data_IF_403315453636
#
_entry.id   IF_403315453636
#
_cell.length_a   1.000
_cell.length_b   1.000
_cell.length_c   1.000
_cell.angle_alpha   90.00
_cell.angle_beta   90.00
_cell.angle_gamma   90.00
#
_symmetry.space_group_name_H-M   'P 1'
#
loop_
_entity.id
_entity.type
_entity.pdbx_description
1 polymer ?
#
# COMPACT_ATOMS: atom_id res chain seq x y z
N UNK A 1 25.71 -24.99 -58.94
CA UNK A 1 24.36 -24.68 -60.22
C UNK A 1 23.57 -23.66 -59.13
N UNK A 2 22.95 -22.55 -59.53
CA UNK A 2 21.74 -21.75 -59.19
C UNK A 2 21.89 -20.85 -58.00
N UNK A 3 22.47 -19.65 -58.13
CA UNK A 3 22.14 -18.36 -57.80
C UNK A 3 21.56 -18.19 -56.36
N UNK A 4 21.96 -16.78 -55.95
CA UNK A 4 21.18 -16.51 -54.09
C UNK A 4 20.07 -15.20 -54.30
N UNK A 5 20.06 -15.31 -53.22
CA UNK A 5 18.79 -13.64 -53.26
C UNK A 5 19.10 -12.79 -52.22
N UNK A 6 19.32 -11.42 -53.05
CA UNK A 6 19.88 -10.10 -52.65
C UNK A 6 18.27 -9.23 -52.79
N UNK A 7 17.87 -8.29 -52.24
CA UNK A 7 16.71 -7.35 -52.33
C UNK A 7 15.45 -7.43 -51.25
N UNK A 8 15.26 -6.32 -50.86
CA UNK A 8 15.34 -5.16 -50.42
C UNK A 8 15.18 -4.15 -49.40
N UNK A 9 15.91 -3.08 -48.94
CA UNK A 9 15.46 -2.52 -48.10
C UNK A 9 14.84 -1.12 -49.10
N UNK A 10 13.47 -0.73 -48.88
CA UNK A 10 13.10 0.64 -49.84
C UNK A 10 11.38 0.23 -49.90
N UNK A 11 10.84 0.24 -48.62
CA UNK A 11 9.01 0.61 -48.60
C UNK A 11 8.19 0.69 -47.81
N UNK A 12 9.53 1.56 -46.89
CA UNK A 12 8.23 2.28 -45.73
C UNK A 12 8.64 3.34 -44.99
N UNK A 13 8.96 4.26 -45.81
CA UNK A 13 9.07 5.81 -45.43
C UNK A 13 7.92 6.26 -46.51
N UNK A 14 7.11 5.97 -47.26
CA UNK A 14 6.07 6.55 -47.82
C UNK A 14 4.42 7.10 -46.95
N UNK A 15 4.66 5.63 -45.86
CA UNK A 15 2.86 5.82 -45.20
C UNK A 15 2.60 6.65 -44.14
N UNK A 16 4.20 7.49 -43.77
CA UNK A 16 3.73 8.62 -42.64
C UNK A 16 3.64 10.02 -43.39
N UNK A 17 3.87 10.39 -44.33
CA UNK A 17 3.25 11.63 -44.69
C UNK A 17 1.87 11.64 -45.02
N UNK A 18 0.97 11.08 -45.04
CA UNK A 18 -0.56 11.00 -45.54
C UNK A 18 -1.88 10.80 -44.46
N UNK A 19 -1.04 10.75 -43.35
CA UNK A 19 -2.03 10.80 -42.19
C UNK A 19 -2.00 11.96 -40.78
N UNK A 20 -1.49 13.32 -41.85
CA UNK A 20 -1.38 14.47 -40.92
C UNK A 20 -1.68 15.67 -41.48
N UNK A 21 -3.20 15.28 -42.16
CA UNK A 21 -3.73 15.99 -43.31
C UNK A 21 -4.95 15.97 -42.50
N UNK A 22 -5.37 15.30 -42.04
CA UNK A 22 -7.40 15.20 -42.15
C UNK A 22 -7.91 15.62 -40.28
N UNK A 23 -7.08 16.21 -39.80
CA UNK A 23 -7.33 16.88 -38.29
C UNK A 23 -7.77 18.27 -38.02
N UNK A 24 -7.64 18.92 -38.76
CA UNK A 24 -8.56 20.61 -39.22
C UNK A 24 -9.33 20.92 -39.87
N UNK A 25 -10.42 20.85 -39.62
CA UNK A 25 -12.27 21.23 -40.18
C UNK A 25 -13.46 20.73 -39.36
N UNK A 26 -13.74 21.13 -38.56
CA UNK A 26 -14.88 21.15 -38.05
C UNK A 26 -16.20 20.83 -38.98
N UNK A 27 -16.94 20.42 -39.04
CA UNK A 27 -18.65 20.23 -38.35
C UNK A 27 -19.30 19.15 -38.84
N UNK A 28 -20.54 19.02 -38.33
CA UNK A 28 -21.10 18.34 -37.87
C UNK A 28 -22.18 17.60 -39.33
N UNK A 29 -22.90 16.77 -39.40
CA UNK A 29 -23.83 16.29 -39.97
C UNK A 29 -24.37 14.44 -39.48
N UNK A 30 -25.98 14.74 -39.16
CA UNK A 30 -26.18 13.69 -39.31
C UNK A 30 -26.63 12.80 -40.69
N UNK A 31 -26.31 11.49 -40.31
CA UNK A 31 -27.35 10.44 -41.07
C UNK A 31 -26.80 9.17 -42.07
N UNK A 32 -26.88 8.32 -41.30
CA UNK A 32 -26.93 7.19 -42.61
C UNK A 32 -26.03 6.34 -42.82
N UNK A 33 -25.28 5.46 -42.09
CA UNK A 33 -24.77 4.27 -42.57
C UNK A 33 -25.07 2.82 -41.88
N UNK A 34 -26.19 2.07 -42.46
CA UNK A 34 -26.54 0.88 -42.03
C UNK A 34 -25.44 -0.51 -42.72
N UNK A 35 -24.71 -1.00 -42.09
CA UNK A 35 -24.91 -2.65 -43.60
C UNK A 35 -23.03 -3.22 -42.86
N UNK A 36 -23.56 -3.90 -41.52
CA UNK A 36 -22.76 -5.52 -41.43
C UNK A 36 -21.75 -4.96 -41.03
N UNK A 37 -20.61 -6.18 -40.21
CA UNK A 37 -21.10 -7.22 -39.55
C UNK A 37 -20.61 -6.97 -38.20
N UNK A 38 -20.90 -7.13 -36.78
CA UNK A 38 -20.40 -8.01 -35.66
C UNK A 38 -19.29 -8.58 -35.47
N UNK A 39 -18.18 -8.83 -35.11
CA UNK A 39 -17.66 -9.98 -34.75
C UNK A 39 -17.39 -9.82 -33.21
N UNK A 40 -18.07 -10.79 -32.69
CA UNK A 40 -18.74 -11.28 -30.85
C UNK A 40 -16.90 -11.71 -30.49
N UNK A 41 -16.44 -11.21 -29.71
CA UNK A 41 -15.17 -11.82 -29.17
C UNK A 41 -15.00 -11.33 -27.36
N UNK A 42 -15.87 -12.20 -26.71
CA UNK A 42 -15.23 -12.53 -25.42
C UNK A 42 -15.52 -11.76 -24.30
N UNK A 43 -16.63 -11.58 -23.68
CA UNK A 43 -17.75 -11.01 -22.43
C UNK A 43 -16.64 -11.59 -21.23
N UNK A 44 -16.12 -10.76 -20.33
CA UNK A 44 -15.31 -11.64 -19.35
C UNK A 44 -16.79 -11.14 -18.19
N UNK A 45 -16.74 -11.66 -17.49
CA UNK A 45 -17.86 -12.12 -15.92
C UNK A 45 -18.04 -10.79 -15.16
N UNK A 46 -19.06 -10.22 -15.12
CA UNK A 46 -19.58 -9.72 -14.38
C UNK A 46 -21.33 -10.12 -13.31
N UNK A 47 -20.77 -10.84 -12.59
CA UNK A 47 -21.85 -11.24 -11.84
C UNK A 47 -22.33 -10.43 -11.36
N UNK A 48 -23.79 -9.69 -12.07
CA UNK A 48 -25.05 -9.23 -11.53
C UNK A 48 -25.80 -10.62 -11.20
N UNK A 49 -26.56 -11.18 -10.63
CA UNK A 49 -27.72 -11.87 -10.48
C UNK A 49 -27.62 -13.02 -9.81
N UNK A 50 -28.13 -13.04 -8.37
CA UNK A 50 -28.39 -14.01 -7.52
C UNK A 50 -29.16 -13.44 -6.21
N UNK A 51 -30.61 -12.84 -6.81
CA UNK A 51 -31.68 -12.66 -5.82
C UNK A 51 -32.69 -12.65 -6.62
N UNK A 52 -33.42 -13.84 -6.97
CA UNK A 52 -34.66 -14.26 -6.88
C UNK A 52 -35.26 -15.65 -6.99
N UNK A 53 -35.62 -15.87 -5.79
CA UNK A 53 -36.77 -16.60 -5.42
C UNK A 53 -36.94 -17.49 -3.86
N UNK A 54 -37.70 -16.83 -3.79
CA UNK A 54 -38.88 -17.90 -2.10
C UNK A 54 -39.88 -17.41 -2.12
N UNK A 55 -41.14 -18.16 -1.74
CA UNK A 55 -42.03 -17.62 -2.07
C UNK A 55 -42.83 -17.04 -0.38
N UNK A 56 -43.79 -16.44 -1.00
CA UNK A 56 -44.89 -15.89 0.07
C UNK A 56 -45.31 -17.07 0.64
N UNK A 57 -45.34 -17.51 2.11
CA UNK A 57 -46.64 -18.14 2.85
C UNK A 57 -46.64 -17.19 4.32
N UNK A 58 -48.38 -16.47 4.14
CA UNK A 58 -49.16 -16.03 4.82
C UNK A 58 -49.44 -17.33 5.52
N UNK A 59 -49.49 -17.08 7.09
CA UNK A 59 -50.77 -17.29 8.12
C UNK A 59 -51.02 -16.99 9.17
N UNK A 60 -51.97 -16.67 9.46
CA UNK A 60 -52.00 -16.06 11.14
C UNK A 60 -51.89 -17.06 11.87
N UNK A 61 -51.46 -17.07 13.54
CA UNK A 61 -51.93 -17.26 14.64
C UNK A 61 -50.67 -16.84 15.93
N UNK A 62 -50.93 -16.14 16.86
CA UNK A 62 -52.74 -15.76 17.26
C UNK A 62 -51.60 -14.80 18.86
N UNK A 63 -52.35 -14.06 19.43
CA UNK A 63 -51.63 -13.14 20.30
C UNK A 63 -52.08 -13.27 21.95
N UNK A 64 -51.65 -12.86 23.11
CA UNK A 64 -51.60 -13.18 24.57
C UNK A 64 -49.98 -13.12 24.42
N UNK A 65 -49.41 -12.72 25.59
CA UNK A 65 -50.53 -11.93 26.93
C UNK A 65 -49.10 -10.94 27.90
N UNK A 66 -49.31 -9.75 28.60
CA UNK A 66 -48.79 -8.91 29.35
C UNK A 66 -49.59 -9.45 30.76
N UNK A 67 -48.53 -9.25 31.81
CA UNK A 67 -48.45 -9.33 32.87
C UNK A 67 -47.92 -10.31 33.77
N UNK A 68 -46.53 -9.64 34.78
CA UNK A 68 -46.79 -9.16 36.29
C UNK A 68 -47.04 -10.00 37.18
N UNK A 69 -45.83 -10.30 37.97
CA UNK A 69 -46.15 -10.31 39.24
C UNK A 69 -44.80 -10.33 40.11
N UNK A 70 -44.37 -9.08 41.05
CA UNK A 70 -43.11 -9.50 41.97
C UNK A 70 -43.68 -10.48 42.96
N UNK A 71 -42.68 -10.88 43.09
CA UNK A 71 -42.33 -10.90 44.69
C UNK A 71 -40.86 -11.85 45.26
N UNK A 72 -39.93 -11.30 45.90
CA UNK A 72 -38.57 -12.29 46.42
C UNK A 72 -37.76 -11.21 46.87
N UNK A 73 -37.44 -10.94 47.85
CA UNK A 73 -36.35 -10.08 48.55
C UNK A 73 -35.89 -11.66 49.51
N UNK A 74 -35.08 -11.53 49.18
CA UNK A 74 -33.48 -12.44 50.08
C UNK A 74 -32.55 -11.30 50.24
N UNK A 75 -32.12 -10.67 51.03
CA UNK A 75 -31.01 -10.07 50.98
C UNK A 75 -29.70 -10.79 51.40
N UNK A 76 -29.15 -11.44 50.88
CA UNK A 76 -27.79 -11.85 51.16
C UNK A 76 -26.94 -10.77 51.08
N UNK A 77 -26.01 -10.61 52.14
CA UNK A 77 -25.30 -9.51 52.39
C UNK A 77 -23.77 -10.69 52.37
N UNK A 78 -23.94 -10.40 50.92
CA UNK A 78 -21.83 -11.28 50.67
C UNK A 78 -21.20 -10.14 50.72
N UNK A 79 -20.32 -9.74 51.71
CA UNK A 79 -19.05 -9.31 51.62
C UNK A 79 -18.46 -9.11 50.24
N UNK A 80 -18.49 -8.14 49.54
CA UNK A 80 -17.99 -8.00 48.56
C UNK A 80 -16.47 -7.18 49.04
N UNK A 81 -15.50 -8.41 49.34
CA UNK A 81 -14.38 -7.64 49.17
C UNK A 81 -13.55 -6.90 47.97
N UNK A 82 -13.47 -6.08 47.63
CA UNK A 82 -12.67 -5.37 47.00
C UNK A 82 -11.41 -5.76 47.14
N UNK A 83 -11.41 -6.71 46.07
CA UNK A 83 -9.34 -6.97 45.38
C UNK A 83 -9.51 -5.66 45.27
N UNK A 84 -8.97 -4.85 45.29
CA UNK A 84 -7.61 -3.88 45.28
C UNK A 84 -6.51 -4.43 44.48
N UNK A 85 -6.88 -5.36 43.25
CA UNK A 85 -5.73 -5.46 42.27
C UNK A 85 -4.76 -4.48 42.03
N UNK A 86 -3.62 -4.30 41.56
CA UNK A 86 -2.62 -3.29 41.66
C UNK A 86 -2.76 -2.52 40.26
N UNK A 87 -3.65 -2.01 40.09
CA UNK A 87 -3.56 -0.83 39.42
C UNK A 87 -2.24 -1.02 38.16
N UNK A 88 -1.91 -1.83 37.03
CA UNK A 88 -1.04 -1.82 36.19
C UNK A 88 -0.82 -0.43 35.79
N UNK A 89 0.29 0.08 36.10
CA UNK A 89 0.41 1.44 35.59
C UNK A 89 1.13 1.45 34.72
N UNK A 90 0.54 1.83 33.57
CA UNK A 90 1.39 1.65 32.41
C UNK A 90 2.81 2.62 32.09
N UNK A 91 3.24 1.96 32.50
CA UNK A 91 4.90 2.57 32.20
C UNK A 91 4.74 3.61 31.36
N UNK A 92 5.23 4.71 30.90
CA UNK A 92 5.15 5.54 30.33
C UNK A 92 6.78 5.32 29.48
N UNK A 93 6.42 4.84 28.56
CA UNK A 93 7.80 4.56 27.92
C UNK A 93 8.67 5.35 27.46
N UNK A 94 9.65 5.60 28.20
CA UNK A 94 11.00 6.37 27.65
C UNK A 94 11.21 7.16 26.47
N UNK A 95 10.83 8.28 26.08
CA UNK A 95 10.79 8.68 24.56
C UNK A 95 11.90 8.00 23.73
N UNK A 96 11.20 7.34 22.87
CA UNK A 96 12.22 6.84 21.68
C UNK A 96 13.64 7.04 21.28
N UNK A 97 14.71 6.46 21.36
CA UNK A 97 16.31 7.34 20.82
C UNK A 97 15.76 7.45 19.29
N UNK A 98 16.53 8.88 19.12
CA UNK A 98 16.11 8.92 18.03
C UNK A 98 17.18 9.54 17.11
N UNK A 99 17.86 9.75 16.30
CA UNK A 99 19.47 10.52 15.54
C UNK A 99 18.71 11.35 13.94
N UNK A 100 19.75 12.20 13.60
CA UNK A 100 20.01 12.30 12.24
C UNK A 100 21.08 13.00 11.71
N UNK A 101 21.65 12.50 10.61
CA UNK A 101 22.54 12.52 10.42
C UNK A 101 23.27 13.70 9.79
N UNK A 102 22.27 14.19 9.46
CA UNK A 102 22.21 15.58 8.34
C UNK A 102 21.19 16.22 8.25
N UNK A 103 21.03 18.08 7.57
CA UNK A 103 19.29 18.59 7.70
C UNK A 103 18.43 17.56 6.98
N UNK A 104 18.87 17.18 5.43
CA UNK A 104 18.25 16.33 4.82
C UNK A 104 18.57 14.70 4.68
N UNK A 105 18.81 14.27 6.05
CA UNK A 105 18.49 12.98 6.45
C UNK A 105 17.28 13.14 6.89
N UNK A 106 16.57 11.97 6.75
CA UNK A 106 15.98 11.05 7.57
C UNK A 106 16.20 10.90 9.04
N UNK A 107 14.83 11.74 10.27
CA UNK A 107 15.18 11.12 11.32
C UNK A 107 15.05 9.78 11.46
N UNK A 108 16.13 9.31 11.93
CA UNK A 108 16.12 7.26 13.06
C UNK A 108 15.34 7.22 14.20
N UNK A 109 14.64 6.57 14.02
CA UNK A 109 14.61 5.81 15.82
C UNK A 109 15.06 4.50 15.48
N UNK A 110 16.02 4.58 16.71
CA UNK A 110 16.55 2.92 17.16
C UNK A 110 15.53 2.17 18.15
N UNK A 111 15.47 1.13 17.33
CA UNK A 111 14.96 -0.42 17.50
C UNK A 111 15.45 -0.85 18.38
N UNK A 112 14.72 -1.56 19.84
CA UNK A 112 15.62 -2.77 20.02
C UNK A 112 15.31 -3.86 19.58
N UNK A 113 16.52 -4.88 19.96
CA UNK A 113 16.56 -6.34 19.59
C UNK A 113 15.48 -6.59 19.90
N UNK A 114 14.83 -7.95 19.34
CA UNK A 114 13.43 -8.65 19.67
C UNK A 114 13.34 -9.92 19.04
N UNK A 115 11.80 -10.48 19.61
CA UNK A 115 11.33 -11.51 18.69
C UNK A 115 10.36 -11.42 18.59
N UNK A 116 9.38 -11.46 17.61
CA UNK A 116 7.86 -11.75 17.02
C UNK A 116 7.37 -12.45 16.51
N UNK A 117 6.47 -12.92 16.29
CA UNK A 117 5.70 -13.51 15.22
C UNK A 117 5.54 -12.78 14.26
N UNK A 118 6.04 -12.99 12.90
CA UNK A 118 5.69 -12.48 11.27
C UNK A 118 4.57 -13.55 10.28
N UNK A 119 4.00 -12.71 9.93
CA UNK A 119 3.57 -13.37 9.57
C UNK A 119 1.48 -13.07 9.91
N UNK A 120 0.56 -13.80 9.07
CA UNK A 120 -0.24 -13.90 9.42
C UNK A 120 -1.70 -15.27 9.79
N UNK A 121 -2.85 -14.86 10.33
CA UNK A 121 -3.33 -16.09 10.46
C UNK A 121 -4.83 -15.91 9.61
N UNK A 122 -5.78 -16.85 9.58
CA UNK A 122 -6.81 -16.67 9.01
C UNK A 122 -7.86 -15.72 9.89
N UNK A 123 -7.47 -15.72 11.36
CA UNK A 123 -8.30 -14.46 11.96
C UNK A 123 -8.39 -13.12 11.70
N UNK A 124 -6.86 -12.77 11.08
CA UNK A 124 -6.11 -11.68 10.58
C UNK A 124 -6.82 -10.78 9.17
N UNK A 125 -7.90 -11.80 8.76
CA UNK A 125 -8.37 -11.44 7.69
C UNK A 125 -10.08 -11.12 8.06
N UNK A 126 -10.81 -9.75 8.04
CA UNK A 126 -12.05 -8.88 7.80
C UNK A 126 -12.99 -9.72 6.40
N UNK A 127 -14.06 -10.26 6.91
CA UNK A 127 -15.09 -10.44 5.96
C UNK A 127 -15.08 -11.78 5.51
N UNK A 128 -14.95 -12.27 4.57
CA UNK A 128 -14.99 -13.73 3.89
C UNK A 128 -13.79 -14.34 3.33
N UNK A 129 -12.95 -15.19 4.44
CA UNK A 129 -12.05 -15.47 4.36
C UNK A 129 -11.70 -16.28 3.32
N UNK A 130 -13.02 -16.41 2.46
CA UNK A 130 -12.65 -17.22 1.14
C UNK A 130 -12.37 -16.75 -0.17
N UNK A 131 -12.27 -15.36 0.37
CA UNK A 131 -11.49 -14.00 -0.98
C UNK A 131 -10.16 -14.23 -0.83
N UNK A 132 -9.82 -14.67 0.89
CA UNK A 132 -8.39 -13.94 1.06
C UNK A 132 -7.67 -15.51 1.13
N UNK A 133 -7.57 -16.59 0.90
CA UNK A 133 -6.69 -17.61 0.61
C UNK A 133 -5.43 -17.42 0.03
N UNK A 134 -5.46 -16.74 -0.84
CA UNK A 134 -4.15 -16.64 -1.98
C UNK A 134 -3.44 -15.71 -0.75
N UNK A 135 -3.37 -14.55 -0.40
CA UNK A 135 -2.88 -13.46 0.44
C UNK A 135 -2.32 -14.19 1.62
N UNK A 136 -3.37 -15.07 2.39
CA UNK A 136 -2.34 -16.37 3.66
C UNK A 136 -1.67 -17.21 3.25
N UNK A 137 -1.72 -17.48 1.99
CA UNK A 137 -0.70 -18.25 1.26
C UNK A 137 1.21 -17.82 1.50
N UNK A 138 1.00 -16.40 1.07
CA UNK A 138 2.06 -15.68 1.14
C UNK A 138 2.38 -15.17 2.86
N UNK A 139 1.47 -14.85 3.67
CA UNK A 139 1.63 -14.28 5.16
C UNK A 139 1.56 -15.26 6.04
N UNK A 140 1.14 -16.60 5.76
CA UNK A 140 0.95 -17.44 6.14
C UNK A 140 2.26 -18.61 6.00
N UNK A 141 2.35 -19.87 7.66
CA UNK A 141 1.66 -19.52 8.72
C UNK A 141 2.34 -18.40 9.28
N UNK A 142 1.89 -17.98 10.58
CA UNK A 142 2.88 -17.26 11.37
C UNK A 142 4.48 -17.80 11.77
N UNK A 143 5.31 -17.32 11.69
CA UNK A 143 6.85 -17.66 11.84
C UNK A 143 7.77 -16.87 13.22
N UNK A 144 8.45 -17.39 13.74
CA UNK A 144 8.53 -16.81 15.14
C UNK A 144 10.22 -15.75 14.51
N UNK A 145 10.67 -14.54 14.38
CA UNK A 145 11.48 -13.93 14.13
C UNK A 145 12.46 -13.05 14.71
N UNK A 146 13.79 -13.12 15.15
CA UNK A 146 14.90 -12.58 15.40
C UNK A 146 14.98 -11.56 14.80
N UNK A 147 15.00 -10.08 15.53
CA UNK A 147 15.80 -9.00 14.81
C UNK A 147 17.01 -8.48 15.78
N UNK A 148 17.80 -8.01 14.93
CA UNK A 148 18.86 -7.11 15.72
C UNK A 148 18.62 -5.77 16.09
N UNK A 149 19.27 -4.96 17.28
CA UNK A 149 18.85 -3.38 17.18
C UNK A 149 19.27 -3.10 15.83
N UNK A 150 18.51 -1.91 15.54
CA UNK A 150 18.72 -1.74 13.88
C UNK A 150 17.90 -0.49 14.44
N UNK A 151 18.32 0.91 13.28
CA UNK A 151 17.22 2.22 13.27
C UNK A 151 16.47 1.94 12.09
N UNK A 152 15.18 2.66 12.31
CA UNK A 152 14.16 2.68 11.11
C UNK A 152 13.50 4.43 11.18
N UNK A 153 13.42 4.71 9.56
CA UNK A 153 13.11 6.22 9.40
C UNK A 153 12.23 6.22 10.21
N UNK A 154 11.72 7.60 10.91
CA UNK A 154 10.67 7.59 12.01
C UNK A 154 9.17 7.81 11.06
N UNK A 155 9.47 8.37 10.02
CA UNK A 155 8.90 8.20 8.63
C UNK A 155 9.02 7.98 7.41
N UNK A 156 8.89 8.01 6.17
CA UNK A 156 8.62 7.47 4.82
C UNK A 156 10.05 8.67 4.35
N UNK A 157 10.69 8.52 3.60
CA UNK A 157 11.81 9.49 2.90
C UNK A 157 10.63 10.75 2.30
N UNK A 158 10.70 11.94 2.28
CA UNK A 158 9.43 12.64 2.05
C UNK A 158 10.06 13.24 0.75
N UNK A 159 9.39 13.83 0.05
CA UNK A 159 9.74 14.45 -1.50
C UNK A 159 10.79 15.63 -1.15
N UNK A 160 10.52 16.74 -0.33
CA UNK A 160 12.09 17.56 -0.39
C UNK A 160 13.17 16.93 0.04
N UNK A 161 13.33 15.78 1.03
CA UNK A 161 14.32 15.22 0.79
C UNK A 161 15.40 14.22 -0.26
N UNK A 162 14.34 13.62 -1.21
CA UNK A 162 14.56 13.48 -2.51
C UNK A 162 14.88 14.26 -3.44
N UNK A 163 14.44 15.85 -3.16
CA UNK A 163 14.63 16.44 -3.84
C UNK A 163 16.00 17.28 -3.65
N UNK A 164 16.68 16.79 -2.96
CA UNK A 164 17.95 16.99 -2.63
C UNK A 164 18.93 16.01 -3.73
N UNK A 165 18.62 15.01 -3.37
CA UNK A 165 19.39 13.81 -4.29
C UNK A 165 18.83 14.35 -5.84
N UNK A 166 18.00 14.37 -6.07
CA UNK A 166 17.53 14.69 -7.85
C UNK A 166 18.31 16.35 -7.77
N UNK A 167 18.28 17.12 -7.56
CA UNK A 167 19.01 18.30 -8.05
C UNK A 167 20.28 17.94 -8.25
N UNK A 168 21.12 17.35 -7.07
CA UNK A 168 22.54 17.27 -7.06
C UNK A 168 23.05 16.12 -8.32
N UNK A 169 22.23 15.29 -8.37
CA UNK A 169 22.62 13.92 -9.62
C UNK A 169 22.00 14.29 -10.55
N UNK A 170 20.95 15.48 -11.30
CA UNK A 170 20.28 15.12 -12.13
C UNK A 170 19.51 14.04 -12.73
N UNK A 171 18.85 13.50 -11.67
CA UNK A 171 18.04 12.24 -11.27
C UNK A 171 17.14 12.43 -12.64
N UNK A 172 16.70 11.57 -13.41
CA UNK A 172 15.49 11.58 -14.20
C UNK A 172 14.45 10.69 -14.16
N UNK A 173 13.16 10.90 -13.13
CA UNK A 173 12.59 9.90 -12.91
C UNK A 173 11.40 9.77 -13.37
N UNK A 174 11.21 9.93 -14.95
CA UNK A 174 9.79 9.97 -15.84
C UNK A 174 9.65 8.09 -15.82
N UNK A 175 7.74 8.46 -16.15
CA UNK A 175 7.26 7.18 -16.85
C UNK A 175 7.01 6.91 -15.04
N UNK A 176 5.26 6.57 -15.13
CA UNK A 176 4.72 6.06 -13.56
C UNK A 176 3.80 5.32 -13.77
N UNK A 177 3.11 4.54 -13.09
CA UNK A 177 2.31 4.02 -12.86
C UNK A 177 1.32 4.76 -11.73
N UNK A 178 0.04 5.50 -13.18
CA UNK A 178 -0.87 6.75 -11.91
C UNK A 178 -1.86 6.26 -12.16
N UNK A 179 -2.46 6.46 -10.95
CA UNK A 179 -3.96 6.09 -11.08
C UNK A 179 -4.95 7.13 -11.49
N UNK A 180 -5.78 6.57 -12.04
CA UNK A 180 -6.66 7.46 -12.73
C UNK A 180 -8.35 6.61 -12.26
N UNK A 181 -8.85 7.63 -11.18
CA UNK A 181 -10.50 7.31 -10.65
C UNK A 181 -10.15 5.19 -10.54
N UNK A 182 -10.78 4.81 -11.22
CA UNK A 182 -10.71 3.08 -11.20
C UNK A 182 -9.88 2.06 -11.53
N UNK A 183 -8.68 2.75 -12.12
CA UNK A 183 -7.32 1.83 -13.01
C UNK A 183 -5.82 2.64 -12.78
N UNK A 184 -4.90 1.51 -12.98
CA UNK A 184 -3.35 2.20 -12.33
C UNK A 184 -3.26 2.24 -14.34
N UNK A 185 -2.81 3.55 -14.68
CA UNK A 185 -2.43 3.35 -16.41
C UNK A 185 -1.14 3.60 -16.00
N UNK A 186 -0.15 3.00 -16.94
CA UNK A 186 1.11 3.91 -17.32
C UNK A 186 0.98 5.02 -18.02
N UNK A 187 1.94 6.90 -17.64
CA UNK A 187 2.22 7.96 -17.86
C UNK A 187 3.54 8.39 -17.85
N UNK A 188 3.49 8.03 -19.38
CA UNK A 188 4.92 8.55 -19.50
C UNK A 188 5.71 10.09 -19.29
N UNK A 189 4.89 10.89 -19.00
CA UNK A 189 5.38 12.08 -18.54
C UNK A 189 5.22 12.45 -17.10
N UNK A 190 4.63 11.68 -16.52
CA UNK A 190 4.47 11.38 -14.98
C UNK A 190 6.03 11.24 -14.14
N UNK A 191 6.02 11.63 -12.83
CA UNK A 191 7.36 11.14 -12.45
C UNK A 191 7.19 11.74 -10.74
N UNK A 192 8.25 11.48 -9.84
CA UNK A 192 8.32 11.99 -8.56
C UNK A 192 7.76 13.12 -8.50
N UNK A 193 7.83 13.89 -9.58
CA UNK A 193 6.91 15.49 -8.75
C UNK A 193 5.78 15.69 -8.97
N UNK A 194 5.58 15.17 -10.59
CA UNK A 194 3.99 15.33 -10.52
C UNK A 194 3.76 13.56 -10.83
N UNK A 195 2.94 13.27 -9.62
CA UNK A 195 2.80 11.75 -9.59
C UNK A 195 1.06 11.61 -10.24
N UNK A 196 0.80 12.57 -11.09
CA UNK A 196 -0.72 12.49 -11.13
C UNK A 196 -1.59 12.90 -10.52
N UNK A 197 -1.45 13.43 -9.18
CA UNK A 197 -2.01 14.38 -8.04
C UNK A 197 -1.10 15.28 -6.97
N UNK A 198 -1.66 16.05 -6.61
CA UNK A 198 -1.11 17.00 -6.23
C UNK A 198 -0.67 16.51 -4.58
N UNK A 199 0.84 17.03 -4.22
CA UNK A 199 1.47 16.56 -3.07
C UNK A 199 2.11 17.72 -2.84
N UNK A 200 2.73 18.02 -1.50
CA UNK A 200 3.16 19.00 -0.67
C UNK A 200 5.08 18.69 -0.94
N UNK A 201 5.89 19.06 -0.14
CA UNK A 201 7.30 18.70 0.38
C UNK A 201 7.25 17.63 1.46
N UNK A 202 6.45 18.19 2.03
CA UNK A 202 6.66 16.61 3.47
C UNK A 202 5.51 15.56 3.03
N UNK A 203 5.16 15.81 2.04
CA UNK A 203 4.65 13.92 1.43
C UNK A 203 5.55 12.91 1.51
N UNK A 204 5.26 11.96 1.22
CA UNK A 204 6.18 10.87 1.01
C UNK A 204 6.30 11.05 0.05
N UNK A 205 7.92 10.78 -0.63
CA UNK A 205 8.07 10.64 -2.04
C UNK A 205 7.86 9.18 -3.06
N UNK A 206 7.19 9.33 -3.85
CA UNK A 206 6.56 8.43 -4.43
C UNK A 206 6.69 8.26 -6.39
N UNK A 207 6.33 7.13 -7.33
CA UNK A 207 6.69 7.19 -8.48
C UNK A 207 8.11 6.69 -8.24
N UNK A 208 8.79 6.15 -7.54
CA UNK A 208 9.86 6.14 -7.33
C UNK A 208 9.93 4.06 -7.22
N UNK A 209 11.30 3.86 -8.40
CA UNK A 209 11.00 2.39 -8.48
C UNK A 209 12.17 2.25 -7.53
N UNK A 210 12.26 0.48 -7.02
CA UNK A 210 13.27 0.20 -6.57
C UNK A 210 14.88 0.62 -6.53
N UNK A 211 15.27 0.67 -7.94
CA UNK A 211 16.16 1.03 -8.18
C UNK A 211 16.74 2.48 -8.41
N UNK A 212 15.84 3.49 -8.25
CA UNK A 212 15.81 4.37 -7.88
C UNK A 212 15.90 4.83 -6.75
N UNK A 213 15.38 4.31 -5.94
CA UNK A 213 15.54 4.27 -4.08
C UNK A 213 17.32 3.49 -3.78
N UNK A 214 17.62 2.62 -4.59
CA UNK A 214 19.15 2.14 -4.31
C UNK A 214 20.20 3.21 -4.94
N UNK A 215 19.66 4.27 -5.72
CA UNK A 215 20.48 5.29 -6.07
C UNK A 215 20.70 6.28 -5.09
N UNK A 216 19.45 6.69 -5.04
CA UNK A 216 19.24 7.50 -3.26
C UNK A 216 20.13 6.85 -2.28
N UNK A 217 19.43 5.82 -2.21
CA UNK A 217 20.72 4.75 -1.22
C UNK A 217 22.37 5.30 -1.03
N UNK A 218 22.77 4.79 -2.60
CA UNK A 218 24.06 5.27 -3.18
C UNK A 218 24.70 6.56 -2.77
N UNK A 219 23.77 7.64 -3.04
CA UNK A 219 24.47 8.84 -2.92
C UNK A 219 24.42 9.14 -1.72
N UNK A 220 23.61 9.22 -0.93
CA UNK A 220 23.51 9.26 0.61
C UNK A 220 24.70 9.04 1.26
N UNK A 221 24.89 7.60 1.53
CA UNK A 221 25.97 6.80 1.82
C UNK A 221 27.14 7.49 1.43
N UNK A 222 27.19 8.03 -0.07
CA UNK A 222 28.13 8.55 -0.71
C UNK A 222 28.75 9.71 0.33
N UNK A 223 27.63 10.69 -0.07
CA UNK A 223 27.60 11.87 0.79
C UNK A 223 27.86 12.43 2.26
N UNK A 224 27.48 11.15 3.22
CA UNK A 224 27.91 11.00 4.51
C UNK A 224 29.24 10.23 4.79
N UNK A 225 29.74 9.17 3.85
CA UNK A 225 31.00 9.05 3.89
C UNK A 225 32.34 9.53 5.12
N UNK A 226 32.62 9.26 5.58
CA UNK A 226 33.81 9.82 6.63
C UNK A 226 32.77 10.96 8.10
N UNK A 227 31.74 11.10 7.76
CA UNK A 227 30.95 12.40 8.64
C UNK A 227 29.61 11.31 9.61
N UNK A 228 29.52 10.02 9.19
CA UNK A 228 28.83 9.46 10.42
C UNK A 228 29.08 7.33 9.71
N UNK A 229 28.90 7.42 10.74
CA UNK A 229 29.55 5.57 11.08
C UNK A 229 28.10 4.84 10.39
N UNK A 230 26.98 5.65 10.22
CA UNK A 230 26.14 4.94 9.70
C UNK A 230 25.69 4.33 8.01
N UNK A 231 25.19 3.49 8.28
CA UNK A 231 25.29 2.92 6.74
C UNK A 231 23.62 2.49 6.31
N UNK A 232 23.08 3.78 5.54
CA UNK A 232 21.30 3.48 4.97
C UNK A 232 21.29 2.41 4.30
N UNK A 233 19.78 2.09 4.62
CA UNK A 233 19.78 1.02 3.53
C UNK A 233 18.32 1.15 3.32
N UNK A 234 17.74 0.24 2.67
CA UNK A 234 15.82 -0.64 2.72
C UNK A 234 16.08 -1.04 4.17
N UNK A 235 14.92 -1.85 4.71
CA UNK A 235 14.96 -2.77 5.45
C UNK A 235 14.51 -3.48 5.18
N UNK A 236 14.53 -4.56 5.44
CA UNK A 236 14.37 -6.15 5.35
C UNK A 236 12.85 -6.32 5.97
N UNK A 237 12.30 -7.16 5.10
CA UNK A 237 10.66 -7.28 5.63
C UNK A 237 10.49 -7.90 6.82
N UNK A 238 11.18 -8.92 7.29
CA UNK A 238 11.19 -9.22 8.75
C UNK A 238 11.53 -7.94 9.69
N UNK A 239 12.72 -6.79 9.25
CA UNK A 239 12.63 -5.40 10.42
C UNK A 239 11.89 -4.65 10.26
N UNK A 240 11.10 -4.31 8.97
CA UNK A 240 9.51 -3.42 8.71
C UNK A 240 8.58 -4.12 9.79
N UNK A 241 8.36 -5.79 8.94
CA UNK A 241 7.22 -5.95 10.21
C UNK A 241 7.35 -6.11 11.98
N UNK A 242 8.43 -6.30 12.13
CA UNK A 242 8.71 -6.18 13.61
C UNK A 242 8.42 -4.61 14.16
N UNK A 243 8.89 -3.92 13.24
CA UNK A 243 8.96 -2.01 13.69
C UNK A 243 7.34 -2.05 13.48
N UNK A 244 6.20 -2.24 12.17
CA UNK A 244 4.97 -1.84 11.83
C UNK A 244 3.69 -2.40 13.61
N UNK A 245 4.81 -3.47 13.86
CA UNK A 245 3.85 -4.34 14.91
C UNK A 245 4.21 -3.10 16.27
N UNK A 246 5.31 -3.21 16.76
CA UNK A 246 5.67 -2.14 17.71
C UNK A 246 5.31 -2.87 18.97
N UNK A 247 5.83 -4.36 18.96
CA UNK A 247 5.14 -5.26 20.38
C UNK A 247 3.40 -5.60 20.83
N UNK A 248 2.79 -5.10 19.31
CA UNK A 248 1.37 -5.84 19.10
C UNK A 248 1.35 -7.25 18.64
N UNK A 249 0.30 -7.99 18.33
CA UNK A 249 -0.01 -9.15 18.03
C UNK A 249 -1.11 -9.20 16.92
N UNK A 250 -2.04 -8.27 16.65
CA UNK A 250 -3.23 -7.46 16.00
C UNK A 250 -2.72 -7.38 14.37
N UNK A 251 -3.81 -7.30 13.50
CA UNK A 251 -3.08 -7.00 12.00
C UNK A 251 -2.60 -5.69 12.28
N UNK A 252 -3.08 -4.19 12.95
CA UNK A 252 -2.65 -3.14 13.02
C UNK A 252 -2.24 -3.04 13.92
N UNK A 253 -1.39 -2.06 14.18
CA UNK A 253 -0.83 -1.46 15.67
C UNK A 253 -1.54 -0.79 16.80
N UNK A 254 -2.81 -0.21 16.23
CA UNK A 254 -3.84 0.30 16.99
C UNK A 254 -4.95 -0.80 17.40
N UNK A 255 -4.85 -1.97 17.02
CA UNK A 255 -5.98 -2.72 17.35
C UNK A 255 -6.59 -3.54 16.05
N UNK A 256 -8.32 -4.14 16.60
CA UNK A 256 -8.96 -4.46 15.26
C UNK A 256 -9.75 -3.20 14.91
N UNK A 257 -10.13 -2.27 15.40
CA UNK A 257 -10.83 -1.20 14.87
C UNK A 257 -11.02 -0.79 14.03
N UNK A 258 -11.90 -0.48 12.81
CA UNK A 258 -11.69 -0.06 11.51
C UNK A 258 -12.39 1.61 11.78
N UNK A 259 -12.92 1.80 12.86
CA UNK A 259 -13.19 3.16 13.20
C UNK A 259 -12.33 4.13 13.60
N UNK A 260 -11.07 3.00 14.67
CA UNK A 260 -10.19 3.87 14.73
C UNK A 260 -9.16 3.86 13.44
N UNK A 261 -9.20 4.10 12.51
CA UNK A 261 -7.95 3.87 10.91
C UNK A 261 -7.93 4.91 10.89
N UNK A 262 -8.71 5.96 10.76
CA UNK A 262 -8.36 7.34 10.24
C UNK A 262 -7.25 7.98 11.19
N UNK A 263 -7.42 7.39 12.15
CA UNK A 263 -6.16 8.54 13.55
C UNK A 263 -4.73 8.23 13.59
N UNK A 264 -4.82 7.24 12.63
CA UNK A 264 -3.35 6.29 12.96
C UNK A 264 -2.62 6.18 11.49
N UNK A 265 -3.63 6.59 10.77
CA UNK A 265 -2.94 6.30 9.18
C UNK A 265 -4.13 6.87 7.88
N UNK A 266 -3.53 6.98 6.69
CA UNK A 266 -4.37 7.39 5.43
C UNK A 266 -4.63 6.15 4.74
N UNK A 267 -5.68 5.68 4.14
CA UNK A 267 -6.00 4.47 3.03
C UNK A 267 -7.62 4.87 2.93
N UNK A 268 -8.04 3.58 2.30
CA UNK A 268 -9.60 4.27 1.50
C UNK A 268 -10.65 3.96 2.48
N UNK A 269 -11.09 5.10 2.88
CA UNK A 269 -11.95 5.97 3.95
C UNK A 269 -13.09 6.54 3.31
N UNK A 270 -13.99 7.17 3.74
CA UNK A 270 -15.26 7.82 3.21
C UNK A 270 -14.82 8.83 2.17
N UNK A 271 -13.72 9.26 2.36
CA UNK A 271 -12.86 10.51 1.36
C UNK A 271 -12.69 9.91 0.00
N UNK A 272 -11.89 9.12 0.02
CA UNK A 272 -12.06 7.85 -1.05
C UNK A 272 -12.70 7.48 -1.70
N UNK A 273 -14.24 7.51 -1.80
CA UNK A 273 -14.82 7.30 -2.31
C UNK A 273 -15.46 7.99 -3.80
N UNK A 274 -14.73 9.42 -3.47
CA UNK A 274 -14.70 10.25 -4.40
C UNK A 274 -13.71 9.92 -6.03
N UNK A 275 -12.74 8.91 -5.64
CA UNK A 275 -11.99 8.09 -6.17
C UNK A 275 -12.82 7.09 -7.03
N UNK A 276 -13.44 6.18 -6.15
CA UNK A 276 -14.16 4.72 -6.57
C UNK A 276 -15.24 4.59 -5.88
N UNK A 277 -16.38 4.81 -5.55
CA UNK A 277 -17.80 4.76 -4.57
C UNK A 277 -17.89 2.81 -4.43
N UNK A 278 -16.97 2.43 -5.47
CA UNK A 278 -17.05 0.62 -5.31
C UNK A 278 -16.11 -0.36 -4.58
N UNK A 279 -15.82 0.54 -4.68
CA UNK A 279 -14.11 -0.26 -3.37
C UNK A 279 -14.50 -0.17 -1.53
N UNK A 280 -14.54 -1.37 -1.10
CA UNK A 280 -14.56 -0.97 0.48
C UNK A 280 -13.91 0.21 0.77
N UNK A 281 -14.02 0.91 2.11
CA UNK A 281 -13.44 1.99 2.59
C UNK A 281 -13.86 1.76 4.14
N UNK A 282 -12.83 2.39 5.04
CA UNK A 282 -13.10 2.25 6.26
C UNK A 282 -14.58 3.47 6.95
N UNK A 283 -15.04 2.93 8.07
CA UNK A 283 -16.23 3.71 8.29
C UNK A 283 -15.68 5.29 9.31
N UNK A 284 -14.70 5.70 8.55
CA UNK A 284 -14.07 6.95 9.10
C UNK A 284 -13.90 7.83 8.12
N UNK A 285 -13.06 9.02 8.29
CA UNK A 285 -12.81 10.36 7.37
C UNK A 285 -11.46 10.74 7.36
N UNK A 286 -10.18 10.68 7.03
CA UNK A 286 -8.87 11.29 7.09
C UNK A 286 -8.36 12.53 6.53
N UNK A 287 -9.82 12.60 5.63
CA UNK A 287 -9.74 14.33 4.62
C UNK A 287 -8.24 14.14 3.96
N UNK A 288 -7.84 13.01 3.51
CA UNK A 288 -6.78 12.87 2.65
C UNK A 288 -7.07 12.08 1.40
N UNK A 289 -7.55 12.77 0.10
CA UNK A 289 -7.75 11.90 -1.05
C UNK A 289 -6.50 10.76 -1.64
N UNK A 290 -5.58 11.59 -1.84
CA UNK A 290 -4.30 10.64 -2.16
C UNK A 290 -3.20 10.99 -0.84
N UNK A 291 -1.88 10.84 -1.06
CA UNK A 291 -0.70 11.14 0.25
C UNK A 291 -0.85 12.36 0.76
N UNK A 292 -0.37 11.53 1.96
CA UNK A 292 -0.93 12.83 2.91
C UNK A 292 0.52 13.83 3.33
N UNK A 293 0.82 14.53 3.98
CA UNK A 293 2.35 15.26 5.28
C UNK A 293 2.66 13.64 5.98
N UNK A 294 3.91 13.80 5.92
CA UNK A 294 4.60 12.30 7.09
C UNK A 294 4.22 12.97 8.46
N UNK A 295 3.46 11.89 9.01
CA UNK A 295 3.66 12.11 10.18
C UNK A 295 2.33 13.07 10.54
N UNK A 296 1.00 13.28 9.50
CA UNK A 296 -0.32 13.88 9.84
C UNK A 296 -1.00 12.84 10.90
N UNK A 297 -0.92 11.69 11.05
CA UNK A 297 -1.59 10.35 12.36
C UNK A 297 -0.91 10.27 13.37
N UNK A 298 -1.64 9.16 14.66
CA UNK A 298 -1.02 8.97 15.40
C UNK A 298 0.07 7.83 15.03
N UNK A 299 1.44 7.73 16.00
CA UNK A 299 2.11 6.93 15.62
C UNK A 299 2.25 5.58 16.39
N UNK A 300 3.30 4.18 15.79
CA UNK A 300 2.65 3.27 17.18
C UNK A 300 3.97 3.65 18.26
N UNK A 301 3.65 2.59 19.03
CA UNK A 301 4.40 2.50 20.55
C UNK A 301 5.83 2.72 20.07
N UNK A 302 6.58 2.53 19.25
CA UNK A 302 7.87 2.76 19.50
C UNK A 302 8.17 4.19 17.80
N UNK A 303 7.53 5.05 17.78
CA UNK A 303 7.35 6.50 17.51
C UNK A 303 7.60 6.34 15.92
N UNK A 304 7.16 5.11 15.22
CA UNK A 304 7.52 5.27 14.14
C UNK A 304 5.72 5.67 13.44
N UNK A 305 6.01 6.11 12.22
CA UNK A 305 4.61 7.05 11.60
C UNK A 305 4.37 6.36 10.27
N UNK A 306 2.86 6.25 9.68
CA UNK A 306 2.66 5.71 8.51
C UNK A 306 2.97 4.74 8.12
N UNK A 307 3.34 3.89 9.00
CA UNK A 307 3.91 2.19 9.14
C UNK A 307 2.48 1.24 8.03
N UNK A 308 1.38 2.16 8.33
CA UNK A 308 0.06 1.27 7.49
C UNK A 308 -0.64 2.04 6.75
N UNK A 309 -0.25 2.51 5.24
CA UNK A 309 -0.84 3.58 4.84
C UNK A 309 -0.09 4.55 4.74
N UNK A 310 -0.48 5.68 3.86
CA UNK A 310 0.01 6.86 2.97
C UNK A 310 0.81 6.38 1.72
N UNK A 311 1.97 5.70 1.71
CA UNK A 311 2.61 5.19 0.56
C UNK A 311 3.24 3.54 1.04
N UNK A 312 3.07 2.85 -0.24
CA UNK A 312 3.67 1.61 -0.05
C UNK A 312 5.00 1.57 0.22
N UNK A 313 5.62 0.83 1.29
CA UNK A 313 7.29 0.73 1.13
C UNK A 313 8.10 -0.24 0.27
N UNK A 314 9.19 0.46 -0.02
CA UNK A 314 9.84 -1.09 -0.99
C UNK A 314 10.84 -1.58 0.51
N UNK A 315 11.39 -2.84 -0.07
CA UNK A 315 12.02 -4.04 0.99
C UNK A 315 13.30 -4.17 0.35
N UNK A 316 13.96 -4.46 0.95
CA UNK A 316 15.48 -4.85 0.67
C UNK A 316 14.83 -6.56 -0.01
N UNK A 317 14.05 -7.10 0.79
CA UNK A 317 14.01 -8.18 0.47
C UNK A 317 13.48 -8.67 -1.31
N UNK A 318 14.00 -9.67 -2.01
CA UNK A 318 13.40 -10.47 -3.28
C UNK A 318 12.04 -10.71 -2.90
N UNK A 319 10.62 -10.49 -4.09
CA UNK A 319 9.73 -10.95 -3.99
C UNK A 319 9.89 -12.22 -4.82
N UNK A 320 9.10 -13.71 -4.28
CA UNK A 320 9.09 -14.79 -5.02
C UNK A 320 7.33 -14.94 -5.74
N UNK A 321 6.93 -13.21 -5.22
CA UNK A 321 5.41 -12.77 -6.04
C UNK A 321 5.56 -11.64 -6.92
N UNK A 322 6.49 -11.38 -7.37
CA UNK A 322 6.50 -10.54 -8.74
C UNK A 322 6.49 -11.46 -10.01
N UNK A 323 4.78 -10.92 -10.40
CA UNK A 323 4.49 -11.34 -11.70
C UNK A 323 3.58 -12.42 -11.47
N UNK A 324 2.93 -12.98 -10.20
CA UNK A 324 1.64 -13.52 -9.85
C UNK A 324 0.22 -12.40 -9.93
N UNK A 325 0.70 -11.27 -9.28
CA UNK A 325 -0.56 -9.99 -9.73
C UNK A 325 -0.63 -9.40 -10.55
N UNK A 326 0.19 -9.08 -11.27
CA UNK A 326 0.32 -8.34 -12.55
C UNK A 326 1.17 -8.98 -14.11
N UNK A 327 0.18 -9.44 -15.01
CA UNK A 327 0.69 -10.19 -16.25
C UNK A 327 0.73 -9.74 -17.31
N UNK A 328 0.76 -8.20 -17.17
CA UNK A 328 0.50 -7.60 -18.82
C UNK A 328 1.73 -6.59 -19.08
N UNK A 329 3.31 -7.01 -18.62
CA UNK A 329 4.59 -6.41 -19.10
C UNK A 329 4.98 -7.53 -19.45
N UNK A 330 6.05 -7.06 -20.56
CA UNK A 330 7.08 -8.10 -21.36
C UNK A 330 7.89 -8.59 -20.54
N UNK A 331 8.42 -9.86 -20.50
CA UNK A 331 9.66 -10.43 -19.75
C UNK A 331 10.71 -9.74 -19.97
N UNK A 332 11.29 -9.15 -18.74
CA UNK A 332 12.62 -9.13 -18.25
C UNK A 332 13.66 -10.37 -18.48
N UNK A 333 14.47 -10.35 -18.75
CA UNK A 333 15.82 -11.62 -18.89
C UNK A 333 16.01 -11.69 -17.10
N UNK A 334 15.90 -13.62 -17.31
CA UNK A 334 16.30 -14.06 -16.06
C UNK A 334 17.53 -13.24 -15.26
N UNK A 335 17.27 -12.12 -14.26
CA UNK A 335 17.53 -12.14 -12.73
C UNK A 335 17.45 -12.56 -12.08
N UNK A 336 17.93 -12.99 -10.76
CA UNK A 336 17.98 -13.67 -9.99
C UNK A 336 16.59 -13.40 -9.08
N UNK A 337 16.42 -12.26 -9.39
CA UNK A 337 15.25 -11.10 -8.61
C UNK A 337 14.46 -10.25 -9.19
N UNK A 338 13.38 -11.05 -9.91
CA UNK A 338 12.69 -10.39 -10.81
C UNK A 338 12.13 -9.18 -10.20
N UNK A 339 11.75 -8.80 -9.02
CA UNK A 339 11.24 -8.03 -8.21
C UNK A 339 11.44 -7.82 -6.64
N UNK A 340 10.93 -7.17 -6.05
CA UNK A 340 10.64 -6.49 -4.42
C UNK A 340 9.82 -6.77 -3.92
N UNK A 341 10.01 -6.66 -2.46
CA UNK A 341 8.60 -7.31 -1.93
C UNK A 341 8.42 -5.87 -1.14
N UNK A 342 6.95 -4.92 -1.29
CA UNK A 342 6.19 -3.80 -0.52
C UNK A 342 5.80 -4.28 0.61
N UNK A 343 5.72 -3.53 1.45
CA UNK A 343 5.03 -2.99 2.98
C UNK A 343 3.85 -1.99 2.98
N UNK A 344 2.80 -2.46 4.10
CA UNK A 344 2.29 -1.19 4.71
C UNK A 344 1.00 -0.74 3.92
N UNK A 345 0.77 -0.95 2.42
CA UNK A 345 -0.31 -0.48 1.46
C UNK A 345 -0.24 1.05 1.77
N UNK A 346 -0.94 1.81 1.11
CA UNK A 346 -1.00 3.26 0.44
C UNK A 346 -2.27 4.12 1.00
N UNK A 347 -2.99 5.39 0.42
CA UNK A 347 -3.53 5.83 0.20
C UNK A 347 -4.77 5.15 -0.49
N UNK A 348 -4.38 4.14 -1.60
CA UNK A 348 -5.34 3.71 -2.36
C UNK A 348 -5.91 2.16 -1.87
N UNK A 349 -5.28 1.84 -0.85
CA UNK A 349 -5.49 0.23 -0.30
C UNK A 349 -7.02 0.81 0.49
N UNK A 350 -7.65 -1.12 0.39
CA UNK A 350 -8.60 -0.71 0.79
C UNK A 350 -8.82 -1.44 2.74
N UNK A 351 -9.49 -1.41 3.10
CA UNK A 351 -8.86 -1.82 4.86
C UNK A 351 -7.82 -3.37 4.76
N UNK A 352 -8.55 -4.19 4.50
CA UNK A 352 -7.65 -5.38 4.45
C UNK A 352 -6.31 -5.19 3.63
N UNK A 353 -5.91 -4.56 2.92
CA UNK A 353 -4.57 -4.01 2.20
C UNK A 353 -3.60 -3.21 3.78
N UNK A 354 -4.27 -3.09 4.92
CA UNK A 354 -4.09 -2.24 5.90
C UNK A 354 -4.01 -3.18 6.55
N UNK A 355 -2.55 -3.93 6.95
CA UNK A 355 -1.96 -5.20 8.03
C UNK A 355 -0.69 -5.10 7.97
N UNK A 356 -0.31 -5.26 9.29
CA UNK A 356 1.13 -5.30 9.47
C UNK A 356 1.64 -6.75 8.88
N UNK A 357 1.06 -7.53 8.60
CA UNK A 357 1.69 -8.73 7.49
C UNK A 357 1.23 -8.77 6.00
N UNK A 358 0.10 -7.69 5.78
CA UNK A 358 0.27 -7.40 4.50
C UNK A 358 1.50 -7.34 3.94
N UNK A 359 1.41 -7.56 2.37
CA UNK A 359 2.43 -7.73 1.62
C UNK A 359 2.64 -8.32 0.31
N UNK A 360 2.99 -7.12 -0.75
CA UNK A 360 2.84 -7.27 -2.16
C UNK A 360 4.68 -7.39 -2.75
N UNK A 361 4.29 -8.08 -4.03
CA UNK A 361 5.49 -7.87 -4.90
C UNK A 361 5.21 -6.69 -6.12
N UNK A 362 6.95 -5.77 -6.28
CA UNK A 362 6.67 -5.18 -7.51
C UNK A 362 7.95 -5.55 -8.16
N UNK A 363 7.53 -5.43 -9.71
CA UNK A 363 8.65 -5.26 -10.68
C UNK A 363 9.97 -4.19 -10.15
N UNK A 364 10.96 -4.63 -9.88
CA UNK A 364 12.42 -3.78 -9.49
C UNK A 364 12.45 -2.55 -10.48
N UNK A 365 12.28 -2.22 -11.43
CA UNK A 365 12.04 -1.01 -11.98
C UNK A 365 10.75 -0.33 -12.51
N UNK A 366 9.84 -0.77 -11.39
CA UNK A 366 8.47 -0.54 -11.95
C UNK A 366 8.20 1.32 -10.76
N UNK A 367 8.01 2.17 -11.48
CA UNK A 367 7.39 3.79 -10.47
C UNK A 367 5.77 3.37 -10.57
N UNK A 368 5.44 3.42 -9.41
CA UNK A 368 3.95 3.91 -9.08
C UNK A 368 3.66 4.77 -8.18
N UNK A 369 2.99 5.08 -8.27
CA UNK A 369 2.62 6.75 -7.53
C UNK A 369 1.81 6.57 -5.93
N UNK A 370 1.21 4.79 -5.70
CA UNK A 370 1.36 5.01 -4.36
C UNK A 370 3.01 3.77 -3.83
N UNK A 371 4.00 4.01 -4.45
CA UNK A 371 5.04 3.44 -4.34
C UNK A 371 5.91 4.63 -3.44
N UNK A 372 6.17 4.22 -2.41
CA UNK A 372 7.55 5.05 -1.35
C UNK A 372 8.44 4.31 -1.23
N UNK A 373 9.01 4.67 0.25
CA UNK A 373 10.09 3.97 0.35
C UNK A 373 10.55 5.02 2.03
N UNK A 374 11.16 3.79 3.31
CA UNK A 374 11.64 4.50 4.34
C UNK A 374 12.96 3.82 4.53
N UNK A 375 14.00 4.11 4.92
CA UNK A 375 15.44 3.63 5.21
C UNK A 375 15.28 3.25 6.26
N UNK A 376 16.63 2.10 6.54
CA UNK A 376 16.97 1.61 7.40
C UNK A 376 18.35 1.74 7.81
N UNK A 377 19.08 1.63 8.85
CA UNK A 377 20.73 1.90 9.53
C UNK A 377 20.88 0.36 10.48
N UNK A 378 21.98 -0.24 10.35
CA UNK A 378 22.71 -0.90 11.19
C UNK A 378 23.54 -0.21 11.90
N UNK A 379 23.20 -0.68 13.44
CA UNK A 379 23.93 0.38 14.63
C UNK A 379 25.08 -0.83 15.07
#
# INVERSE_FOLDING_TARGET
MKKPYRRGIADHADRISQRKAAADSGVCRLERCAGRPRIEIGRAWTERHLMKQAPTFINHHGAEMINSYRRGHFVCLALLAVLTGPSVSAKTSAPPTTFKDCDYCSEMVVLPAGQYMMGATKDDFEGDFKKYQLELTVEGPPRSMRVKSFALGRFHVTRKQFAVFAKETGFNGKGCMTFKRTDWDFVSDADWQNPGFPQTDDDPVVCVSWNDVQQYIEWLNKKLAGKTVHRYRLPTQKEWEYAARAGTTTPTYWGSSRQEQCRYENARDETAKALGPDYPVAPCDDHFLWTSPVGSFLPNRWGLYDMLGNATQWMADCSENSGKLFAYLPPVPESKCRGHDLRGGSWASIPIGVRAANGTGSYTNLRNSAHGFRLAVDL
#
